data_IF_996955602565
#
_entry.id   IF_996955602565
#
_cell.length_a   1.000
_cell.length_b   1.000
_cell.length_c   1.000
_cell.angle_alpha   90.00
_cell.angle_beta   90.00
_cell.angle_gamma   90.00
#
_symmetry.space_group_name_H-M   'P 1'
#
loop_
_entity.id
_entity.type
_entity.pdbx_description
1 polymer ?
#
# COMPACT_ATOMS: atom_id res chain seq x y z
N UNK A 1 24.97 14.98 40.79
CA UNK A 1 24.00 15.01 42.12
C UNK A 1 25.02 14.57 43.36
N UNK A 2 25.40 13.28 43.45
CA UNK A 2 25.34 12.20 44.60
C UNK A 2 27.46 12.45 44.63
N UNK A 3 27.96 12.85 43.75
CA UNK A 3 29.44 12.64 43.59
C UNK A 3 30.08 14.06 43.74
N UNK A 4 29.30 14.83 43.82
CA UNK A 4 29.96 16.31 44.68
C UNK A 4 30.28 16.31 46.01
N UNK A 5 29.19 15.27 46.84
CA UNK A 5 29.46 15.42 48.15
C UNK A 5 30.35 14.73 48.96
N UNK A 6 30.76 13.53 48.17
CA UNK A 6 31.73 12.48 48.63
C UNK A 6 32.70 13.48 48.25
N UNK A 7 33.63 14.09 47.48
CA UNK A 7 34.39 14.77 47.09
C UNK A 7 34.75 15.98 47.98
N UNK A 8 33.62 16.39 48.32
CA UNK A 8 34.47 17.70 49.16
C UNK A 8 34.24 16.74 50.82
N UNK A 9 33.46 15.94 51.12
CA UNK A 9 34.19 15.31 52.56
C UNK A 9 35.54 14.66 52.42
N UNK A 10 35.83 14.11 51.02
CA UNK A 10 37.83 13.67 51.17
C UNK A 10 38.45 15.25 50.98
N UNK A 11 37.99 16.32 50.73
CA UNK A 11 39.09 17.72 50.84
C UNK A 11 38.69 18.12 51.91
N UNK A 12 37.83 18.08 52.59
CA UNK A 12 37.97 18.71 54.63
C UNK A 12 38.77 17.54 55.49
N UNK A 13 39.40 16.66 55.54
CA UNK A 13 39.57 15.67 56.28
C UNK A 13 41.42 16.30 56.62
N UNK A 14 41.08 17.58 57.17
CA UNK A 14 42.32 18.29 57.85
C UNK A 14 42.25 18.06 59.08
N UNK A 15 43.07 16.93 59.42
CA UNK A 15 43.40 16.79 61.16
C UNK A 15 44.30 15.25 61.11
N UNK A 16 45.48 14.72 60.49
CA UNK A 16 46.52 13.68 60.99
C UNK A 16 47.27 13.62 61.14
N UNK A 17 48.47 13.38 62.30
CA UNK A 17 49.67 13.50 62.70
C UNK A 17 50.41 13.37 61.35
N UNK A 18 51.33 13.80 60.81
CA UNK A 18 52.19 13.26 59.76
C UNK A 18 53.42 13.20 60.40
N UNK A 19 53.97 11.93 61.00
CA UNK A 19 55.51 11.54 60.86
C UNK A 19 55.89 11.68 59.16
N UNK A 20 57.16 12.10 59.23
CA UNK A 20 57.88 12.69 58.29
C UNK A 20 58.05 11.53 57.08
N UNK A 21 57.33 11.33 55.74
CA UNK A 21 57.46 10.43 54.77
C UNK A 21 57.65 11.78 53.75
N UNK A 22 58.40 12.14 53.00
CA UNK A 22 58.63 13.24 51.75
C UNK A 22 57.88 11.98 50.87
N UNK A 23 56.42 12.91 50.99
CA UNK A 23 55.66 13.06 49.51
C UNK A 23 55.59 13.16 48.51
N UNK A 24 56.40 12.93 47.07
CA UNK A 24 56.98 13.62 46.01
C UNK A 24 55.60 14.86 45.86
N UNK A 25 55.68 15.71 45.22
CA UNK A 25 54.88 17.02 44.87
C UNK A 25 53.81 15.98 43.77
N UNK A 26 52.65 15.92 44.66
CA UNK A 26 51.89 14.94 43.44
C UNK A 26 50.88 16.51 42.97
N UNK A 27 51.46 16.70 41.41
CA UNK A 27 50.73 17.47 40.57
C UNK A 27 49.11 17.24 40.27
N UNK A 28 48.26 17.53 41.16
CA UNK A 28 46.97 17.40 41.20
C UNK A 28 46.12 17.85 39.78
N UNK A 29 46.59 19.17 39.95
CA UNK A 29 46.30 20.10 38.44
C UNK A 29 46.58 19.16 36.98
N UNK A 30 47.50 18.89 37.05
CA UNK A 30 48.16 18.02 35.72
C UNK A 30 47.41 16.52 35.32
N UNK A 31 46.82 16.10 36.67
CA UNK A 31 46.00 14.98 36.70
C UNK A 31 44.20 15.03 36.31
N UNK A 32 43.97 16.47 36.72
CA UNK A 32 42.52 16.50 36.38
C UNK A 32 42.33 17.18 35.43
N UNK A 33 43.42 18.03 34.34
CA UNK A 33 43.64 18.02 32.73
C UNK A 33 43.62 16.86 31.79
N UNK A 34 44.19 16.10 32.53
CA UNK A 34 44.55 14.84 31.75
C UNK A 34 43.21 14.14 32.03
N UNK A 35 42.34 14.03 32.97
CA UNK A 35 41.16 13.36 32.63
C UNK A 35 40.32 13.82 32.09
N UNK A 36 40.21 15.50 31.94
CA UNK A 36 39.29 16.47 31.70
C UNK A 36 39.13 16.40 30.01
N UNK A 37 40.53 15.96 29.51
CA UNK A 37 40.10 16.12 28.00
C UNK A 37 40.23 14.55 27.99
N UNK A 38 40.15 13.49 28.28
CA UNK A 38 40.03 12.14 27.80
C UNK A 38 38.40 11.81 28.01
N UNK A 39 37.68 12.31 29.10
CA UNK A 39 36.16 12.51 29.20
C UNK A 39 36.01 13.23 28.01
N UNK A 40 36.18 14.50 27.17
CA UNK A 40 35.47 15.60 26.73
C UNK A 40 35.59 15.02 25.26
N UNK A 41 36.94 13.90 24.78
CA UNK A 41 37.74 13.76 23.99
C UNK A 41 36.23 12.36 23.37
N UNK A 42 35.71 11.35 24.50
CA UNK A 42 35.43 10.20 23.94
C UNK A 42 33.73 10.38 24.12
N UNK A 43 32.98 11.82 24.63
CA UNK A 43 31.73 11.58 24.49
C UNK A 43 31.71 12.93 22.39
N UNK A 44 32.28 13.12 22.09
CA UNK A 44 32.35 13.75 20.71
C UNK A 44 32.40 13.24 19.72
N UNK A 45 32.94 11.77 19.98
CA UNK A 45 33.39 10.97 19.24
C UNK A 45 31.87 9.83 19.11
N UNK A 46 31.51 9.85 20.00
CA UNK A 46 29.99 8.97 20.00
C UNK A 46 28.71 9.68 19.30
N UNK A 47 28.63 11.05 20.07
CA UNK A 47 27.93 12.38 19.35
C UNK A 47 27.97 11.79 17.83
N UNK A 48 29.27 12.34 17.29
CA UNK A 48 29.66 12.32 15.74
C UNK A 48 29.45 10.99 15.35
N UNK A 49 29.60 9.97 15.50
CA UNK A 49 29.01 8.70 15.04
C UNK A 49 27.51 8.49 15.12
N UNK A 50 26.85 8.62 15.97
CA UNK A 50 25.01 8.60 16.53
C UNK A 50 24.46 9.33 15.57
N UNK A 51 25.11 10.82 15.22
CA UNK A 51 24.45 11.70 13.83
C UNK A 51 24.64 11.27 12.27
N UNK A 52 25.87 10.05 12.33
CA UNK A 52 26.52 9.72 10.99
C UNK A 52 25.31 8.62 10.69
N UNK A 53 25.10 7.71 11.74
CA UNK A 53 24.15 7.10 11.51
C UNK A 53 22.52 7.27 11.69
N UNK A 54 22.55 8.19 12.05
CA UNK A 54 20.42 8.61 12.03
C UNK A 54 20.29 9.94 10.56
N UNK A 55 21.78 10.25 10.00
CA UNK A 55 21.47 10.93 8.83
C UNK A 55 21.48 9.70 7.20
N UNK A 56 22.35 8.68 8.04
CA UNK A 56 22.26 7.66 7.02
C UNK A 56 20.77 6.89 7.17
N UNK A 57 20.27 6.50 7.96
CA UNK A 57 18.49 5.71 8.20
C UNK A 57 17.70 6.74 7.58
N UNK A 58 17.32 8.28 8.20
CA UNK A 58 16.90 9.64 7.47
C UNK A 58 17.22 9.36 5.82
N UNK A 59 18.16 9.05 5.47
CA UNK A 59 18.05 9.10 4.23
C UNK A 59 17.65 7.81 3.27
N UNK A 60 17.78 6.67 4.18
CA UNK A 60 17.01 5.14 3.41
C UNK A 60 15.48 5.58 3.68
N UNK A 61 15.11 5.86 4.67
CA UNK A 61 13.70 6.26 5.15
C UNK A 61 13.23 7.58 4.11
N UNK A 62 13.69 8.69 3.77
CA UNK A 62 12.66 9.33 2.38
C UNK A 62 13.55 8.70 1.22
N UNK A 63 14.42 7.55 0.93
CA UNK A 63 14.38 6.92 -0.47
C UNK A 63 13.34 5.87 -0.68
N UNK A 64 12.91 5.31 0.51
CA UNK A 64 12.05 4.42 0.63
C UNK A 64 10.26 5.27 0.56
N UNK A 65 10.68 6.40 1.00
CA UNK A 65 9.20 6.88 1.31
C UNK A 65 8.94 8.01 -0.56
N UNK A 66 10.21 8.10 -0.83
CA UNK A 66 10.14 8.39 -2.46
C UNK A 66 9.59 7.58 -3.19
N UNK A 67 10.50 6.55 -3.01
CA UNK A 67 9.73 5.35 -4.03
C UNK A 67 8.39 4.22 -3.81
N UNK A 68 8.06 4.45 -2.70
CA UNK A 68 6.78 4.63 -2.14
C UNK A 68 5.55 5.44 -2.81
N UNK A 69 6.01 7.21 -2.96
CA UNK A 69 5.19 7.72 -3.10
C UNK A 69 4.91 7.38 -5.02
N UNK A 70 6.10 7.31 -5.40
CA UNK A 70 5.98 7.15 -7.24
C UNK A 70 5.52 6.10 -7.48
N UNK A 71 4.90 4.86 -6.12
CA UNK A 71 3.73 3.45 -6.93
C UNK A 71 2.43 4.26 -6.54
N UNK A 72 2.38 5.31 -5.83
CA UNK A 72 1.02 5.97 -5.34
C UNK A 72 0.33 6.40 -6.71
N UNK A 73 -0.11 5.91 -7.14
CA UNK A 73 -1.06 6.34 -8.54
C UNK A 73 -2.74 7.12 -7.94
N UNK A 74 -1.72 8.30 -7.96
CA UNK A 74 -2.83 9.45 -7.17
C UNK A 74 -4.28 10.21 -8.46
N UNK A 75 -3.49 9.86 -9.89
CA UNK A 75 -4.49 10.38 -10.58
C UNK A 75 -5.80 9.40 -10.49
N UNK A 76 -6.77 10.26 -10.36
CA UNK A 76 -8.01 10.14 -10.08
C UNK A 76 -8.61 9.23 -11.55
N UNK A 77 -9.09 8.25 -12.02
CA UNK A 77 -9.52 7.15 -12.67
C UNK A 77 -10.70 8.64 -13.38
N UNK A 78 -10.20 8.48 -14.67
CA UNK A 78 -11.13 9.69 -15.81
C UNK A 78 -12.39 8.79 -16.20
N UNK A 79 -13.98 8.28 -15.91
CA UNK A 79 -14.33 7.56 -16.20
C UNK A 79 -15.16 7.45 -17.97
N UNK A 80 -15.28 6.98 -18.94
CA UNK A 80 -15.69 7.11 -20.15
C UNK A 80 -17.66 6.16 -19.79
N UNK A 81 -18.69 6.96 -20.13
CA UNK A 81 -19.69 6.15 -20.31
C UNK A 81 -20.42 5.84 -21.42
N UNK A 82 -20.81 5.04 -21.79
CA UNK A 82 -21.66 4.64 -23.21
C UNK A 82 -23.17 4.16 -22.66
N UNK A 83 -23.85 4.38 -23.44
CA UNK A 83 -25.46 4.39 -23.33
C UNK A 83 -25.93 4.10 -24.80
N UNK A 84 -26.79 3.08 -24.99
CA UNK A 84 -27.34 2.30 -26.12
C UNK A 84 -28.71 2.77 -25.87
N UNK A 85 -29.37 3.05 -27.02
CA UNK A 85 -30.62 3.87 -27.39
C UNK A 85 -31.60 2.18 -27.20
N UNK A 86 -32.86 2.57 -26.70
CA UNK A 86 -34.33 1.08 -27.44
C UNK A 86 -33.74 1.23 -28.82
N UNK A 87 -33.83 -0.17 -28.91
CA UNK A 87 -33.28 -0.67 -30.05
C UNK A 87 -32.12 -0.66 -30.76
N UNK A 88 -31.04 -0.31 -30.35
CA UNK A 88 -29.42 -0.27 -30.70
C UNK A 88 -28.75 -0.84 -30.42
N UNK A 89 -27.97 -1.56 -30.87
CA UNK A 89 -26.71 -2.22 -29.99
C UNK A 89 -25.28 -1.60 -30.49
N UNK A 90 -24.29 -1.39 -29.46
CA UNK A 90 -23.47 -0.73 -29.62
C UNK A 90 -22.04 -2.00 -29.66
N UNK A 91 -20.82 -1.67 -30.09
CA UNK A 91 -20.21 -2.78 -30.13
C UNK A 91 -18.69 -1.50 -29.30
N UNK A 92 -18.29 -1.86 -28.33
CA UNK A 92 -17.75 -0.84 -27.50
C UNK A 92 -15.95 -1.66 -27.43
N UNK A 93 -15.16 -1.61 -27.77
CA UNK A 93 -13.46 -1.33 -27.81
C UNK A 93 -13.08 -0.86 -26.71
N UNK A 94 -12.42 -1.70 -25.36
CA UNK A 94 -11.56 -1.55 -24.39
C UNK A 94 -10.01 -0.98 -24.77
N UNK A 95 -9.70 -0.32 -23.89
CA UNK A 95 -7.95 -0.22 -24.00
C UNK A 95 -7.19 -1.83 -24.16
N UNK A 96 -7.70 -1.99 -23.17
CA UNK A 96 -7.18 -3.64 -22.94
C UNK A 96 -7.62 -4.22 -24.21
N UNK A 97 -8.11 -4.61 -24.89
CA UNK A 97 -8.66 -4.92 -26.17
C UNK A 97 -9.63 -5.99 -26.22
N UNK A 98 -10.35 -5.67 -25.09
CA UNK A 98 -11.64 -6.48 -25.20
C UNK A 98 -12.60 -5.93 -25.57
N UNK A 99 -13.79 -6.61 -26.45
CA UNK A 99 -14.77 -5.92 -26.95
C UNK A 99 -16.10 -6.35 -26.20
N UNK A 100 -16.62 -5.45 -25.86
CA UNK A 100 -18.32 -5.07 -25.33
C UNK A 100 -19.40 -5.07 -26.58
N UNK A 101 -20.32 -5.90 -26.09
CA UNK A 101 -21.32 -5.73 -27.14
C UNK A 101 -22.57 -5.71 -26.04
N UNK A 102 -23.27 -3.88 -26.10
CA UNK A 102 -23.83 -3.24 -25.64
C UNK A 102 -25.67 -3.78 -26.12
N UNK A 103 -26.15 -4.39 -25.29
CA UNK A 103 -27.87 -4.51 -25.44
C UNK A 103 -28.77 -3.41 -25.92
N UNK A 104 -29.69 -3.23 -26.16
CA UNK A 104 -30.63 -1.99 -26.25
C UNK A 104 -30.52 -1.87 -24.95
N UNK A 105 -30.69 -0.42 -24.35
CA UNK A 105 -31.15 0.37 -23.22
C UNK A 105 -30.73 -0.04 -22.28
N UNK A 106 -28.82 -0.33 -22.55
CA UNK A 106 -28.00 -0.38 -21.54
C UNK A 106 -27.07 0.20 -22.02
N UNK A 107 -25.99 0.51 -20.21
CA UNK A 107 -24.93 1.10 -19.97
C UNK A 107 -23.79 1.03 -19.41
N UNK A 108 -22.99 1.16 -19.99
CA UNK A 108 -21.25 0.75 -19.71
C UNK A 108 -20.80 1.56 -19.00
N UNK A 109 -20.15 1.41 -18.09
CA UNK A 109 -19.13 2.63 -17.64
C UNK A 109 -18.19 2.08 -17.16
N UNK A 110 -16.81 2.77 -17.62
CA UNK A 110 -15.46 2.17 -17.74
C UNK A 110 -14.58 3.15 -17.43
N UNK A 111 -13.17 2.76 -17.10
CA UNK A 111 -12.13 4.35 -16.69
C UNK A 111 -11.53 4.32 -18.14
N UNK A 112 -10.85 5.29 -18.30
CA UNK A 112 -10.23 5.61 -19.61
C UNK A 112 -8.91 4.60 -19.63
N UNK A 113 -8.17 4.53 -18.33
CA UNK A 113 -7.34 3.79 -18.39
C UNK A 113 -7.28 2.66 -17.65
N UNK A 114 -7.55 1.39 -17.36
CA UNK A 114 -7.76 0.79 -16.05
C UNK A 114 -6.63 0.53 -15.20
N UNK A 115 -7.05 0.39 -13.82
CA UNK A 115 -5.28 0.34 -12.71
C UNK A 115 -4.79 -0.49 -13.18
N UNK A 116 -3.58 -0.42 -12.40
CA UNK A 116 -2.53 -1.60 -12.82
C UNK A 116 -2.87 -2.95 -11.99
N UNK A 117 -3.62 -3.26 -11.27
CA UNK A 117 -3.61 -4.26 -10.89
C UNK A 117 -5.41 -5.01 -11.13
N UNK A 118 -6.53 -4.73 -11.97
CA UNK A 118 -7.48 -4.78 -12.40
C UNK A 118 -8.37 -3.61 -13.12
N UNK A 119 -9.04 -4.90 -14.03
CA UNK A 119 -9.60 -3.81 -15.25
C UNK A 119 -11.63 -3.87 -14.93
N UNK A 120 -11.68 -2.77 -14.53
CA UNK A 120 -13.41 -2.94 -13.40
C UNK A 120 -13.64 -2.04 -14.22
N UNK A 121 -15.19 -2.54 -14.67
CA UNK A 121 -16.25 -2.31 -15.50
C UNK A 121 -17.60 -2.17 -14.79
N UNK A 122 -18.56 -0.81 -14.92
CA UNK A 122 -19.98 -1.40 -14.34
C UNK A 122 -20.94 -1.37 -15.30
N UNK A 123 -21.72 -2.37 -14.99
CA UNK A 123 -22.91 -2.64 -16.17
C UNK A 123 -24.59 -2.43 -15.97
N UNK A 124 -25.22 -1.63 -16.71
CA UNK A 124 -26.71 -1.64 -16.45
C UNK A 124 -27.23 -2.31 -17.58
N UNK A 125 -27.94 -3.13 -17.76
CA UNK A 125 -29.03 -3.64 -18.41
C UNK A 125 -28.11 -4.72 -18.98
N UNK A 126 -27.75 -5.15 -20.13
CA UNK A 126 -27.44 -6.40 -21.00
C UNK A 126 -26.25 -5.90 -22.00
N UNK A 127 -25.22 -7.17 -21.50
CA UNK A 127 -23.55 -6.95 -22.73
C UNK A 127 -23.07 -8.25 -22.74
N UNK A 128 -22.56 -8.81 -23.80
CA UNK A 128 -21.70 -9.71 -24.43
C UNK A 128 -20.53 -8.90 -24.58
N UNK A 129 -19.62 -9.69 -23.56
CA UNK A 129 -18.03 -9.65 -23.32
C UNK A 129 -17.15 -10.83 -23.61
N UNK A 130 -16.63 -10.32 -24.81
CA UNK A 130 -15.18 -11.25 -24.99
C UNK A 130 -14.02 -10.44 -24.65
N UNK A 131 -13.95 -10.96 -23.15
CA UNK A 131 -12.25 -10.50 -22.50
C UNK A 131 -11.43 -11.18 -23.00
N UNK A 132 -10.78 -10.26 -23.23
CA UNK A 132 -8.84 -10.74 -23.76
C UNK A 132 -8.21 -11.04 -22.33
N UNK A 133 -7.21 -12.29 -22.62
CA UNK A 133 -6.96 -12.99 -22.09
C UNK A 133 -5.83 -12.25 -21.03
N UNK A 134 -5.85 -11.90 -19.69
CA UNK A 134 -4.84 -11.72 -18.99
C UNK A 134 -5.15 -12.40 -17.71
N UNK A 135 -4.14 -13.41 -16.88
CA UNK A 135 -4.39 -13.71 -16.07
C UNK A 135 -3.90 -12.73 -14.66
N UNK A 136 -2.84 -11.96 -15.16
CA UNK A 136 -2.17 -10.72 -14.17
C UNK A 136 -2.86 -10.02 -13.44
N UNK A 137 -3.75 -9.54 -14.64
CA UNK A 137 -4.61 -8.52 -14.21
C UNK A 137 -5.84 -8.80 -14.12
N UNK A 138 -6.82 -9.51 -13.46
CA UNK A 138 -8.44 -9.91 -13.70
C UNK A 138 -9.54 -8.89 -13.96
N UNK A 139 -10.51 -9.28 -14.89
CA UNK A 139 -11.10 -8.30 -15.69
C UNK A 139 -12.70 -8.39 -14.60
N UNK A 140 -12.92 -7.27 -14.32
CA UNK A 140 -14.28 -7.67 -13.25
C UNK A 140 -15.80 -6.33 -13.89
N UNK A 141 -16.67 -6.97 -13.73
CA UNK A 141 -17.86 -6.87 -14.39
C UNK A 141 -18.61 -6.24 -12.80
N UNK A 142 -19.00 -5.62 -12.66
CA UNK A 142 -20.40 -5.33 -11.40
C UNK A 142 -21.19 -4.64 -12.62
N UNK A 143 -22.60 -5.70 -11.61
CA UNK A 143 -23.74 -5.87 -12.76
C UNK A 143 -24.79 -5.51 -11.31
N UNK A 144 -25.52 -4.66 -11.04
CA UNK A 144 -26.25 -4.54 -10.02
C UNK A 144 -25.49 -4.61 -8.52
N UNK A 145 -25.79 -5.32 -7.83
CA UNK A 145 -25.16 -6.13 -6.13
C UNK A 145 -24.13 -7.28 -7.08
N UNK A 146 -24.02 -8.04 -8.20
CA UNK A 146 -23.39 -9.01 -8.20
C UNK A 146 -22.31 -8.56 -9.41
N UNK A 147 -20.70 -9.00 -8.58
CA UNK A 147 -19.62 -8.97 -8.89
C UNK A 147 -18.80 -10.17 -9.69
N UNK A 148 -18.70 -9.78 -11.08
CA UNK A 148 -18.08 -10.70 -12.10
C UNK A 148 -16.27 -10.88 -12.38
N UNK A 149 -16.05 -11.72 -11.81
CA UNK A 149 -14.20 -11.76 -12.04
C UNK A 149 -14.23 -13.24 -12.90
N UNK A 150 -12.90 -12.67 -13.95
CA UNK A 150 -12.53 -13.24 -15.14
C UNK A 150 -11.53 -13.03 -15.96
N UNK A 151 -10.59 -13.97 -16.15
CA UNK A 151 -9.23 -13.97 -16.32
C UNK A 151 -8.96 -13.78 -18.24
N UNK A 152 -10.08 -14.20 -18.77
CA UNK A 152 -9.82 -13.92 -20.42
C UNK A 152 -11.29 -15.20 -20.58
N UNK A 153 -12.63 -14.39 -20.75
CA UNK A 153 -13.64 -15.82 -20.97
C UNK A 153 -14.40 -14.62 -21.91
N UNK A 154 -15.49 -15.34 -22.47
CA UNK A 154 -16.68 -15.02 -23.19
C UNK A 154 -17.94 -15.37 -22.56
N UNK A 155 -18.88 -14.47 -22.49
CA UNK A 155 -19.73 -14.39 -21.14
C UNK A 155 -21.29 -12.92 -21.72
N UNK A 156 -22.50 -13.40 -21.16
CA UNK A 156 -23.05 -12.49 -21.42
C UNK A 156 -23.58 -12.45 -19.95
N UNK A 157 -23.98 -11.18 -19.61
CA UNK A 157 -24.83 -10.79 -18.20
C UNK A 157 -25.93 -9.58 -18.57
N UNK A 158 -27.03 -10.07 -17.95
CA UNK A 158 -28.00 -9.35 -18.32
C UNK A 158 -28.39 -9.11 -16.99
N UNK A 159 -28.67 -7.41 -16.18
CA UNK A 159 -28.87 -6.90 -15.28
C UNK A 159 -29.33 -5.88 -15.39
N UNK A 160 -30.96 -5.53 -15.87
CA UNK A 160 -32.02 -4.36 -16.28
C UNK A 160 -32.46 -4.47 -15.00
N UNK A 161 -32.72 -2.79 -14.58
CA UNK A 161 -33.40 -2.38 -13.34
C UNK A 161 -34.78 -3.05 -13.45
N UNK A 162 -35.68 -3.26 -14.24
CA UNK A 162 -36.67 -3.36 -14.24
C UNK A 162 -36.68 -5.63 -14.19
N UNK A 163 -35.31 -5.89 -13.79
CA UNK A 163 -35.37 -7.34 -14.31
C UNK A 163 -35.53 -7.56 -11.92
N UNK A 164 -35.88 -8.43 -11.48
CA UNK A 164 -35.68 -9.35 -10.37
C UNK A 164 -34.34 -9.74 -9.66
N UNK A 165 -33.50 -10.45 -11.11
CA UNK A 165 -32.71 -11.34 -11.29
C UNK A 165 -31.43 -10.63 -12.28
N UNK A 166 -30.18 -10.80 -11.55
CA UNK A 166 -29.26 -10.55 -12.62
C UNK A 166 -28.78 -12.04 -13.07
N UNK A 167 -28.63 -12.31 -13.91
CA UNK A 167 -27.98 -13.35 -15.10
C UNK A 167 -27.00 -13.36 -15.61
N UNK A 168 -26.41 -13.99 -15.90
CA UNK A 168 -25.04 -14.72 -16.46
C UNK A 168 -24.88 -15.76 -16.90
N UNK A 169 -24.26 -16.03 -18.78
CA UNK A 169 -24.14 -17.31 -19.23
C UNK A 169 -22.52 -17.13 -19.50
N UNK A 170 -22.26 -18.42 -19.59
CA UNK A 170 -20.50 -18.55 -19.81
C UNK A 170 -20.75 -19.18 -20.91
N UNK A 171 -19.85 -18.58 -22.64
CA UNK A 171 -19.66 -19.54 -23.17
C UNK A 171 -18.74 -20.39 -23.27
N UNK A 172 -16.95 -19.53 -22.95
CA UNK A 172 -16.10 -19.94 -22.45
C UNK A 172 -15.39 -19.31 -22.06
N UNK A 173 -14.35 -20.42 -21.28
CA UNK A 173 -13.40 -19.89 -20.04
C UNK A 173 -14.23 -20.23 -19.04
N UNK A 174 -13.79 -19.37 -18.00
CA UNK A 174 -13.97 -19.66 -16.38
C UNK A 174 -14.57 -18.21 -15.68
N UNK A 175 -15.73 -17.84 -14.76
CA UNK A 175 -16.10 -16.74 -14.31
C UNK A 175 -16.13 -17.28 -12.85
N UNK A 176 -16.08 -15.88 -11.85
CA UNK A 176 -15.97 -16.33 -10.74
C UNK A 176 -16.92 -15.59 -10.35
N UNK A 177 -18.38 -15.81 -9.39
CA UNK A 177 -19.37 -14.69 -9.24
C UNK A 177 -19.23 -14.42 -7.86
N UNK A 178 -19.45 -13.38 -7.24
CA UNK A 178 -19.31 -13.06 -5.94
C UNK A 178 -20.56 -12.08 -5.88
N UNK A 179 -21.45 -12.44 -4.60
CA UNK A 179 -22.31 -11.28 -4.64
C UNK A 179 -22.40 -11.40 -2.88
N UNK A 180 -22.62 -9.69 -2.42
CA UNK A 180 -22.96 -9.92 -0.84
C UNK A 180 -24.70 -9.85 -0.45
N UNK A 181 -24.78 -10.96 -0.58
CA UNK A 181 -25.79 -11.28 0.38
C UNK A 181 -25.77 -11.01 1.83
N UNK A 182 -26.79 -10.64 2.97
CA UNK A 182 -27.04 -10.09 4.23
C UNK A 182 -26.14 -10.58 5.40
N UNK A 183 -26.36 -12.05 4.93
CA UNK A 183 -25.13 -13.03 5.79
C UNK A 183 -24.16 -14.10 5.21
N UNK A 184 -24.13 -14.36 4.21
CA UNK A 184 -23.41 -15.53 3.53
C UNK A 184 -22.66 -14.86 2.28
N UNK A 185 -21.70 -13.93 2.00
CA UNK A 185 -20.79 -13.92 1.01
C UNK A 185 -20.56 -15.11 0.12
N UNK A 186 -21.37 -15.19 -0.98
CA UNK A 186 -21.28 -16.49 -1.91
C UNK A 186 -20.22 -16.09 -2.99
N UNK A 187 -19.29 -17.25 -3.24
CA UNK A 187 -18.55 -17.41 -4.66
C UNK A 187 -18.73 -18.72 -5.07
N UNK A 188 -19.47 -18.30 -6.31
CA UNK A 188 -19.65 -18.85 -7.65
C UNK A 188 -19.11 -19.17 -8.72
N UNK A 189 -18.27 -20.54 -8.88
CA UNK A 189 -17.09 -21.07 -10.10
C UNK A 189 -18.43 -21.21 -11.03
N UNK A 190 -18.40 -21.09 -12.42
CA UNK A 190 -18.94 -21.04 -13.60
C UNK A 190 -18.29 -22.11 -14.55
N UNK A 191 -18.92 -23.24 -14.86
CA UNK A 191 -18.05 -24.13 -16.06
C UNK A 191 -19.01 -23.44 -17.45
N UNK A 192 -18.17 -23.64 -18.69
CA UNK A 192 -18.88 -23.14 -19.88
C UNK A 192 -20.15 -23.79 -20.11
N UNK A 193 -21.32 -22.85 -20.67
CA UNK A 193 -22.57 -23.88 -21.01
C UNK A 193 -23.76 -23.68 -19.43
N UNK A 194 -23.03 -23.03 -19.06
CA UNK A 194 -24.00 -22.73 -17.45
C UNK A 194 -24.43 -21.66 -17.75
N UNK A 195 -25.70 -21.33 -16.67
CA UNK A 195 -25.95 -20.09 -16.42
C UNK A 195 -26.39 -20.14 -15.30
N UNK A 196 -26.19 -18.84 -14.81
CA UNK A 196 -26.32 -18.10 -13.28
C UNK A 196 -27.36 -16.77 -12.92
#
# INVERSE_FOLDING_TARGET
>A
WHIDKDINRLLNAESLPMGGCDVPDFDKFGVYESLAQRIGRSERRNVWTVCKWACAIALVLLNVGYLAYQNIDLSKPVYKEVCSLKGERLVVLLEDGTRVWLNADSKLVYPEQFAKDKREVSLVGEAYFEVKKDISKPFMVQADEMNIRVTGTSFNVSGYPTDSVVTTTLDEGGIVISYPYAEKSGTYQMAPGQTA
#
